data_IF_999185092599
#
_entry.id   IF_999185092599
#
_cell.length_a   1.000
_cell.length_b   1.000
_cell.length_c   1.000
_cell.angle_alpha   90.00
_cell.angle_beta   90.00
_cell.angle_gamma   90.00
#
_symmetry.space_group_name_H-M   'P 1'
#
loop_
_entity.id
_entity.type
_entity.pdbx_description
1 polymer ?
#
# COMPACT_ATOMS: atom_id res chain seq x y z
N UNK A 1 2.91 6.95 -3.57
CA UNK A 1 4.35 6.10 -4.29
C UNK A 1 4.29 5.80 -5.84
N UNK A 2 5.57 6.08 -6.08
CA UNK A 2 5.80 6.13 -7.68
C UNK A 2 6.96 5.66 -7.72
N UNK A 3 7.34 4.92 -9.28
CA UNK A 3 8.53 4.12 -9.84
C UNK A 3 8.36 2.61 -9.07
N UNK A 4 9.41 2.06 -9.31
CA UNK A 4 9.46 0.50 -9.64
C UNK A 4 10.68 0.09 -8.23
N UNK A 5 10.32 -1.18 -7.29
CA UNK A 5 11.60 -1.29 -6.58
C UNK A 5 12.49 -1.89 -7.49
N UNK A 6 13.68 -1.62 -6.95
CA UNK A 6 14.98 -1.98 -8.03
C UNK A 6 15.21 -3.50 -7.82
N UNK A 7 16.16 -3.74 -8.74
CA UNK A 7 16.75 -5.41 -8.21
C UNK A 7 17.22 -5.09 -7.22
N UNK A 8 17.45 -6.25 -6.02
CA UNK A 8 18.29 -6.62 -4.96
C UNK A 8 17.83 -5.93 -3.78
N UNK A 9 16.52 -5.01 -4.26
CA UNK A 9 15.63 -4.30 -3.12
C UNK A 9 14.71 -5.42 -2.74
N UNK A 10 14.52 -5.59 -1.05
CA UNK A 10 13.34 -6.75 -0.67
C UNK A 10 12.18 -5.60 -0.01
N UNK A 11 11.14 -6.12 -0.03
CA UNK A 11 10.00 -6.41 0.66
C UNK A 11 10.42 -5.46 2.18
N UNK A 12 11.10 -5.97 3.24
CA UNK A 12 11.51 -5.58 4.00
C UNK A 12 12.31 -4.22 3.49
N UNK A 13 12.79 -4.08 2.85
CA UNK A 13 13.82 -2.58 2.60
C UNK A 13 12.96 -1.33 2.90
N UNK A 14 11.35 -2.07 1.79
CA UNK A 14 10.41 -1.15 1.30
C UNK A 14 9.58 -0.56 2.92
N UNK A 15 9.84 -1.45 3.43
CA UNK A 15 8.59 -1.79 4.65
C UNK A 15 9.47 -0.81 5.96
N UNK A 16 10.85 -0.79 6.00
CA UNK A 16 11.62 0.00 6.69
C UNK A 16 11.68 1.58 6.33
N UNK A 17 12.00 1.69 5.00
CA UNK A 17 12.23 2.73 4.56
C UNK A 17 10.48 3.75 5.14
N UNK A 18 9.47 2.96 4.48
CA UNK A 18 8.66 3.70 4.67
C UNK A 18 7.94 3.82 6.25
N UNK A 19 8.51 3.41 7.46
CA UNK A 19 8.12 3.24 8.86
C UNK A 19 8.75 4.33 9.13
N UNK A 20 10.05 4.57 8.70
CA UNK A 20 11.02 5.68 9.16
C UNK A 20 10.50 6.99 8.32
N UNK A 21 10.36 7.03 7.12
CA UNK A 21 9.75 8.49 6.69
C UNK A 21 8.18 8.87 7.03
N UNK A 22 6.94 7.66 7.59
CA UNK A 22 6.28 8.20 8.46
C UNK A 22 6.34 8.38 9.59
N UNK A 23 7.07 7.50 10.30
CA UNK A 23 7.40 7.92 11.86
C UNK A 23 7.70 9.65 12.17
N UNK A 24 8.75 10.09 10.77
CA UNK A 24 9.69 11.40 11.00
C UNK A 24 8.49 12.70 10.76
N UNK A 25 7.26 11.80 9.96
CA UNK A 25 5.98 12.99 9.92
C UNK A 25 5.00 13.12 10.52
N UNK A 26 5.06 11.94 11.57
CA UNK A 26 4.18 12.24 12.76
C UNK A 26 2.74 11.99 12.43
N UNK A 27 2.31 10.64 11.99
CA UNK A 27 1.23 10.07 11.84
C UNK A 27 0.43 9.83 13.23
N UNK A 28 1.21 9.83 14.41
CA UNK A 28 0.41 9.44 15.80
C UNK A 28 -1.28 9.34 15.66
N UNK A 29 -2.16 8.84 15.81
CA UNK A 29 -3.30 8.67 16.11
C UNK A 29 -3.61 9.53 14.43
N UNK A 30 -3.55 8.87 13.44
CA UNK A 30 -4.15 9.27 12.03
C UNK A 30 -4.12 7.88 11.14
N UNK A 31 -4.84 8.55 10.15
CA UNK A 31 -4.83 7.14 9.19
C UNK A 31 -4.08 7.02 7.92
N UNK A 32 -3.69 6.39 7.64
CA UNK A 32 -2.64 6.82 6.54
C UNK A 32 -2.95 5.57 5.17
N UNK A 33 -3.08 6.52 4.13
CA UNK A 33 -3.66 5.51 2.86
C UNK A 33 -2.63 5.85 1.83
N UNK A 34 -2.19 4.45 0.88
CA UNK A 34 -1.35 4.34 0.38
C UNK A 34 -1.95 4.54 -1.10
N UNK A 35 -1.24 4.89 -1.63
CA UNK A 35 -2.11 5.12 -3.37
C UNK A 35 -0.82 6.09 -4.11
N UNK A 36 -0.88 5.75 -5.74
CA UNK A 36 -0.27 5.93 -6.80
C UNK A 36 0.35 4.62 -7.48
N UNK A 37 0.86 5.22 -8.72
CA UNK A 37 0.71 4.41 -10.01
C UNK A 37 1.93 3.34 -9.71
N UNK A 38 3.14 3.76 -8.50
CA UNK A 38 4.01 2.29 -8.21
C UNK A 38 3.12 1.67 -6.89
N UNK A 39 2.01 1.50 -6.51
CA UNK A 39 1.17 0.53 -5.84
C UNK A 39 0.89 -0.75 -6.34
N UNK A 40 0.83 -1.08 -8.26
CA UNK A 40 0.69 -1.77 -9.03
C UNK A 40 1.85 -2.73 -8.86
N UNK A 41 2.92 -2.36 -8.44
CA UNK A 41 3.95 -3.06 -8.21
C UNK A 41 3.83 -3.77 -7.05
N UNK A 42 3.81 -3.51 -5.84
CA UNK A 42 3.68 -4.15 -4.71
C UNK A 42 2.39 -5.58 -4.67
N UNK A 43 3.25 -6.64 -4.06
CA UNK A 43 2.21 -7.49 -3.90
C UNK A 43 1.26 -7.54 -2.95
N UNK A 44 0.41 -8.33 -2.69
CA UNK A 44 -0.12 -8.27 -1.62
C UNK A 44 -0.10 -8.28 -0.30
N UNK A 45 1.10 -9.51 -0.40
CA UNK A 45 1.79 -9.81 1.02
C UNK A 45 2.75 -8.20 1.33
N UNK A 46 3.15 -8.12 0.35
CA UNK A 46 4.29 -6.46 1.02
C UNK A 46 3.11 -5.31 1.28
N UNK A 47 1.96 -5.54 0.55
CA UNK A 47 1.28 -3.79 1.58
C UNK A 47 0.59 -4.94 2.75
N UNK A 48 0.19 -6.51 3.09
CA UNK A 48 -0.01 -6.74 4.34
C UNK A 48 1.22 -6.41 5.52
N UNK A 49 2.39 -6.45 4.88
CA UNK A 49 3.74 -6.65 5.76
C UNK A 49 3.37 -4.60 6.09
N UNK A 50 3.42 -3.80 5.22
CA UNK A 50 3.69 -2.68 5.53
C UNK A 50 2.64 -1.86 6.56
N UNK A 51 1.19 -2.46 5.77
CA UNK A 51 -0.30 -2.18 7.07
C UNK A 51 0.14 -2.77 8.36
N UNK A 52 0.81 -3.99 8.45
CA UNK A 52 0.95 -4.44 9.96
C UNK A 52 1.86 -3.75 10.88
N UNK A 53 2.74 -3.20 9.98
CA UNK A 53 3.65 -2.12 10.45
C UNK A 53 2.98 -0.93 11.42
N UNK A 54 1.95 -1.01 11.48
CA UNK A 54 1.00 0.41 11.57
C UNK A 54 1.59 1.26 13.09
N UNK A 55 1.37 0.09 14.30
CA UNK A 55 2.26 0.81 15.37
C UNK A 55 3.06 1.14 15.56
N UNK A 56 4.45 0.66 14.51
CA UNK A 56 5.83 1.27 14.65
C UNK A 56 6.13 2.46 14.23
N UNK A 57 5.16 2.81 13.24
CA UNK A 57 5.25 4.22 12.71
C UNK A 57 4.36 4.98 13.10
N UNK A 58 3.24 4.76 14.36
CA UNK A 58 2.32 5.55 15.32
C UNK A 58 0.72 5.54 14.82
N UNK A 59 0.25 4.99 12.84
CA UNK A 59 -0.63 5.59 12.57
C UNK A 59 -2.27 4.58 13.43
N UNK A 60 -2.53 5.02 13.34
CA UNK A 60 -4.13 4.01 13.34
C UNK A 60 -4.49 2.86 12.62
N UNK A 61 -4.41 3.30 11.20
CA UNK A 61 -4.15 2.25 10.49
C UNK A 61 -3.34 2.23 9.05
N UNK A 62 -3.15 1.75 8.23
CA UNK A 62 -2.35 1.57 6.99
C UNK A 62 -3.21 1.15 5.85
N UNK A 63 -3.95 1.69 5.36
CA UNK A 63 -4.93 1.62 4.05
C UNK A 63 -4.58 1.23 2.65
N UNK A 64 -4.40 0.12 2.73
CA UNK A 64 -4.54 -0.03 1.12
C UNK A 64 -5.62 -0.26 0.48
N UNK A 65 -6.09 0.83 -0.21
CA UNK A 65 -7.22 0.64 -1.43
C UNK A 65 -7.81 -0.94 -2.00
N UNK A 66 -8.56 -1.35 -2.16
CA UNK A 66 -9.07 -2.73 -2.77
C UNK A 66 -8.92 -2.55 -4.80
N UNK A 67 -7.92 -3.30 -5.28
CA UNK A 67 -7.76 -2.70 -6.50
C UNK A 67 -7.26 -4.44 -7.31
N UNK A 68 -6.88 -4.48 -8.25
CA UNK A 68 -6.75 -5.61 -9.40
C UNK A 68 -5.98 -6.74 -8.48
N UNK A 69 -4.79 -6.37 -7.84
CA UNK A 69 -3.75 -7.24 -6.87
C UNK A 69 -4.94 -7.55 -5.71
N UNK A 70 -5.59 -7.19 -5.44
CA UNK A 70 -6.52 -7.53 -4.27
C UNK A 70 -7.29 -8.59 -5.05
N UNK A 71 -8.04 -8.32 -5.95
CA UNK A 71 -9.52 -9.37 -6.40
C UNK A 71 -8.10 -10.70 -7.09
N UNK A 72 -6.95 -10.56 -7.86
CA UNK A 72 -6.16 -11.49 -7.82
C UNK A 72 -5.90 -12.61 -6.72
N UNK A 73 -5.35 -11.85 -5.78
CA UNK A 73 -5.67 -12.70 -4.27
C UNK A 73 -6.60 -13.16 -3.80
N UNK A 74 -7.66 -13.17 -4.07
CA UNK A 74 -9.17 -13.36 -3.73
C UNK A 74 -8.85 -14.49 -4.57
N UNK A 75 -9.07 -14.56 -6.00
CA UNK A 75 -8.98 -15.79 -6.60
C UNK A 75 -7.96 -16.44 -5.82
N UNK A 76 -6.92 -16.56 -6.30
CA UNK A 76 -5.02 -17.15 -5.52
C UNK A 76 -6.27 -18.33 -4.27
N UNK A 77 -6.55 -17.28 -3.04
CA UNK A 77 -6.89 -17.94 -1.97
C UNK A 77 -7.94 -18.88 -1.95
N UNK A 78 -8.74 -19.18 -3.16
CA UNK A 78 -9.72 -20.04 -3.23
C UNK A 78 -11.33 -19.64 -3.53
N UNK A 79 -11.76 -18.47 -3.94
CA UNK A 79 -13.02 -17.23 -4.44
C UNK A 79 -13.11 -17.56 -5.25
N UNK A 80 -14.34 -18.13 -5.75
CA UNK A 80 -15.10 -18.14 -7.14
C UNK A 80 -14.81 -17.09 -8.10
N UNK A 81 -15.05 -17.29 -9.56
CA UNK A 81 -15.04 -16.23 -10.34
C UNK A 81 -16.44 -14.97 -9.87
N UNK A 82 -17.17 -15.79 -9.78
CA UNK A 82 -18.89 -15.48 -9.20
C UNK A 82 -18.38 -13.94 -8.31
N UNK A 83 -18.16 -14.90 -7.14
CA UNK A 83 -17.38 -14.09 -6.40
C UNK A 83 -16.96 -12.96 -6.32
N UNK A 84 -15.99 -12.87 -6.76
CA UNK A 84 -14.61 -12.22 -7.50
C UNK A 84 -15.66 -11.39 -7.99
N UNK A 85 -16.50 -11.37 -9.21
CA UNK A 85 -16.72 -10.50 -9.74
C UNK A 85 -18.26 -9.55 -9.14
N UNK A 86 -18.73 -10.41 -8.24
CA UNK A 86 -19.71 -9.66 -7.69
C UNK A 86 -18.78 -8.67 -6.69
N UNK A 87 -18.12 -9.27 -5.95
CA UNK A 87 -17.19 -7.85 -5.08
C UNK A 87 -16.82 -7.25 -6.21
N UNK A 88 -16.06 -6.82 -7.36
CA UNK A 88 -15.81 -5.87 -8.12
C UNK A 88 -16.61 -5.13 -8.62
N UNK A 89 -17.45 -5.65 -8.75
CA UNK A 89 -18.94 -4.63 -9.21
C UNK A 89 -20.19 -4.06 -7.76
N UNK A 90 -19.55 -4.42 -6.91
CA UNK A 90 -20.41 -3.82 -5.56
C UNK A 90 -19.24 -2.67 -5.21
N UNK A 91 -18.04 -3.24 -5.21
CA UNK A 91 -16.67 -1.60 -4.67
C UNK A 91 -16.95 -0.62 -6.10
N UNK A 92 -17.18 -0.87 -6.91
CA UNK A 92 -17.21 0.17 -8.83
C UNK A 92 -18.54 0.81 -8.25
N UNK A 93 -19.60 0.10 -8.05
CA UNK A 93 -20.37 1.16 -8.05
C UNK A 93 -20.50 1.46 -6.55
N UNK A 94 -19.96 1.70 -5.44
CA UNK A 94 -19.23 2.51 -4.13
C UNK A 94 -18.73 3.31 -4.44
N UNK A 95 -17.85 3.17 -5.90
CA UNK A 95 -16.29 3.82 -5.44
C UNK A 95 -14.92 3.84 -4.57
N UNK A 96 -15.24 2.63 -4.45
CA UNK A 96 -14.22 1.71 -3.41
C UNK A 96 -13.20 0.91 -3.66
N UNK A 97 -13.33 0.78 -5.25
CA UNK A 97 -12.55 0.16 -5.94
C UNK A 97 -11.49 1.27 -6.98
N UNK A 98 -10.16 0.92 -6.77
CA UNK A 98 -8.93 1.58 -7.28
C UNK A 98 -8.14 0.65 -8.72
N UNK A 99 -8.71 1.45 -10.08
CA UNK A 99 -7.95 1.14 -11.20
C UNK A 99 -7.23 2.25 -11.30
N UNK A 100 -5.54 1.77 -11.22
CA UNK A 100 -4.58 2.71 -11.42
C UNK A 100 -4.30 2.98 -13.30
N UNK A 101 -5.12 2.41 -13.58
CA UNK A 101 -5.29 2.72 -15.59
C UNK A 101 -6.35 4.03 -15.60
N UNK A 102 -7.13 4.52 -14.95
CA UNK A 102 -7.92 5.08 -14.92
C UNK A 102 -7.76 6.18 -14.27
N UNK A 103 -8.33 7.59 -14.29
CA UNK A 103 -7.52 9.10 -14.05
C UNK A 103 -7.83 8.78 -12.63
N UNK A 104 -7.03 9.18 -11.77
CA UNK A 104 -7.56 9.16 -10.17
C UNK A 104 -8.09 9.97 -9.90
N UNK A 105 -9.11 9.23 -9.26
CA UNK A 105 -10.25 9.52 -8.09
C UNK A 105 -9.58 10.90 -7.25
N UNK A 106 -10.84 12.01 -7.25
CA UNK A 106 -10.01 13.28 -6.47
C UNK A 106 -9.90 12.92 -5.14
N UNK A 107 -8.83 12.84 -4.20
CA UNK A 107 -8.94 12.65 -2.64
C UNK A 107 -8.61 14.19 -1.88
N UNK A 108 -8.83 14.30 -1.00
CA UNK A 108 -8.74 15.37 -0.14
C UNK A 108 -8.03 14.20 1.18
N UNK A 109 -6.68 14.61 1.35
CA UNK A 109 -5.66 14.12 2.39
C UNK A 109 -5.54 15.29 2.87
N UNK A 110 -5.69 15.19 4.55
CA UNK A 110 -4.81 16.73 5.13
C UNK A 110 -3.27 16.36 5.39
N UNK A 111 -2.56 15.96 4.74
CA UNK A 111 -0.79 15.66 4.21
C UNK A 111 -0.63 14.91 3.43
N UNK A 112 -0.12 15.38 2.38
CA UNK A 112 0.69 14.32 1.26
C UNK A 112 2.13 14.21 1.72
N UNK A 113 2.84 13.05 1.55
CA UNK A 113 3.81 12.32 1.66
C UNK A 113 4.77 11.41 -0.01
N UNK A 114 5.36 11.76 -0.80
CA UNK A 114 6.22 10.97 -1.65
C UNK A 114 6.86 10.13 -1.40
N UNK A 115 7.15 8.92 -1.95
CA UNK A 115 7.62 7.63 -1.99
C UNK A 115 8.24 7.42 -3.47
N UNK A 116 9.32 7.50 -3.84
CA UNK A 116 9.99 7.13 -5.39
C UNK A 116 10.66 6.17 -4.81
N UNK A 117 10.02 4.71 -5.22
CA UNK A 117 10.35 3.30 -5.39
C UNK A 117 11.48 2.96 -6.00
N UNK A 118 12.33 3.86 -6.73
CA UNK A 118 13.53 4.02 -6.74
C UNK A 118 14.13 4.48 -6.17
N UNK A 119 13.99 4.92 -5.27
CA UNK A 119 14.78 5.33 -4.22
C UNK A 119 15.37 4.92 -3.22
N UNK A 120 14.21 3.79 -3.27
CA UNK A 120 14.61 2.39 -2.15
C UNK A 120 15.94 1.85 -1.79
N UNK A 121 16.56 1.45 -1.02
CA UNK A 121 17.87 1.46 -0.73
C UNK A 121 17.54 -0.15 0.12
N UNK A 122 18.86 -0.98 -0.19
CA UNK A 122 18.92 -2.16 0.79
C UNK A 122 19.18 -2.14 2.22
N UNK A 123 18.25 -2.02 3.41
CA UNK A 123 18.61 -1.54 4.70
C UNK A 123 18.46 -2.65 5.63
N UNK A 124 18.80 -2.72 7.07
CA UNK A 124 18.62 -3.40 7.96
C UNK A 124 18.28 -2.16 9.57
N UNK A 125 17.05 -2.77 10.05
CA UNK A 125 17.19 -1.62 11.35
C UNK A 125 17.83 -2.34 12.47
N UNK A 126 17.88 -1.01 13.18
CA UNK A 126 18.91 -1.91 14.66
C UNK A 126 20.21 -1.06 15.32
N UNK A 127 20.88 -0.84 16.14
CA UNK A 127 19.96 -2.23 17.27
C UNK A 127 19.40 -1.84 18.29
N UNK A 128 19.06 -0.57 18.32
CA UNK A 128 17.82 -0.27 19.28
C UNK A 128 16.75 0.55 18.53
N UNK A 129 16.96 0.87 17.46
CA UNK A 129 15.65 1.08 16.92
C UNK A 129 15.71 0.98 15.17
#
# INVERSE_FOLDING_TARGET
MSGKLRNGVTATDLVLTVTQILRKHGVVGKFVEFYGNGMGELSLADRATIANMSPEYGATMGFFPVDHVTLQYLKLTGRSDETVAMIEAYLRANKLFVDYNEPPQDRAYSSYLELNLDEVEPCISGPKR
#
